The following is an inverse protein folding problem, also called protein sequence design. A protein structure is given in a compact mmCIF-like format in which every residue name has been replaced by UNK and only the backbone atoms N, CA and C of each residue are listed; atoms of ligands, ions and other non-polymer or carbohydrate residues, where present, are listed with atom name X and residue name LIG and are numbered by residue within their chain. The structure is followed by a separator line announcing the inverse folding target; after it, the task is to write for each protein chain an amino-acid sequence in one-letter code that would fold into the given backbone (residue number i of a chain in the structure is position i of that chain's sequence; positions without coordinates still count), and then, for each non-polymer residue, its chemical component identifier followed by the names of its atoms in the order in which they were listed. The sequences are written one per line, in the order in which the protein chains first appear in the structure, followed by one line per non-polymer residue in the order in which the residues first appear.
data_IF_334131463375
#
_entry.id   IF_334131463375
#
_cell.length_a   1.000
_cell.length_b   1.000
_cell.length_c   1.000
_cell.angle_alpha   90.00
_cell.angle_beta   90.00
_cell.angle_gamma   90.00
#
_symmetry.space_group_name_H-M   'P 1'
#
loop_
_entity.id
_entity.type
_entity.pdbx_description
1 polymer ?
#
# COMPACT_ATOMS: atom_id res chain seq x y z
N UNK A 1 -65.30 -1.34 35.96
CA UNK A 1 -63.41 -1.56 35.90
C UNK A 1 -63.27 -0.66 34.69
N UNK A 2 -62.41 0.28 34.49
CA UNK A 2 -62.21 1.28 33.17
C UNK A 2 -61.06 0.54 33.25
N UNK A 3 -60.51 0.42 31.98
CA UNK A 3 -58.69 0.00 31.79
C UNK A 3 -58.65 1.52 30.63
N UNK A 4 -57.67 1.88 31.41
CA UNK A 4 -56.72 3.31 31.20
C UNK A 4 -55.49 2.38 30.19
N UNK A 5 -55.45 3.16 28.96
CA UNK A 5 -54.58 2.31 27.70
C UNK A 5 -53.62 3.81 28.17
N UNK A 6 -52.37 3.57 28.27
CA UNK A 6 -51.15 4.47 28.72
C UNK A 6 -50.29 4.36 27.11
N UNK A 7 -50.40 5.14 26.23
CA UNK A 7 -49.90 5.28 25.04
C UNK A 7 -48.67 6.18 25.09
N UNK A 8 -47.58 5.09 24.90
CA UNK A 8 -45.87 5.22 25.05
C UNK A 8 -45.80 6.20 23.42
N UNK A 9 -45.86 7.78 23.12
CA UNK A 9 -45.57 8.67 21.77
C UNK A 9 -43.91 8.62 21.71
N UNK A 10 -42.98 7.92 22.22
CA UNK A 10 -41.75 8.68 22.75
C UNK A 10 -40.93 8.13 21.76
N UNK A 11 -40.91 7.03 20.72
CA UNK A 11 -39.99 6.48 20.11
C UNK A 11 -39.70 7.24 18.66
N UNK A 12 -40.49 8.06 18.26
CA UNK A 12 -40.52 8.73 16.44
C UNK A 12 -39.62 9.58 17.30
N UNK A 13 -39.00 10.69 17.76
CA UNK A 13 -38.39 11.60 17.75
C UNK A 13 -36.57 11.29 18.07
N UNK A 14 -36.47 10.42 18.45
CA UNK A 14 -35.08 9.40 18.31
C UNK A 14 -34.68 9.37 17.29
N UNK A 15 -35.00 8.26 16.36
CA UNK A 15 -34.71 8.09 15.10
C UNK A 15 -34.47 9.55 14.32
N UNK A 16 -34.84 10.11 14.05
CA UNK A 16 -35.32 11.08 13.22
C UNK A 16 -33.81 12.38 13.89
N UNK A 17 -33.06 12.56 15.10
CA UNK A 17 -32.20 12.81 15.24
C UNK A 17 -30.43 12.48 15.04
N UNK A 18 -31.02 10.92 14.76
CA UNK A 18 -29.76 9.81 15.00
C UNK A 18 -29.32 9.95 12.99
N UNK A 19 -30.24 9.90 12.19
CA UNK A 19 -30.23 10.28 10.93
C UNK A 19 -29.34 11.88 10.45
N UNK A 20 -29.83 12.51 11.29
CA UNK A 20 -29.30 14.18 10.89
C UNK A 20 -27.93 14.30 11.27
N UNK A 21 -27.40 13.56 12.05
CA UNK A 21 -25.51 13.52 13.10
C UNK A 21 -24.88 12.74 12.28
N UNK A 22 -24.75 11.58 11.47
CA UNK A 22 -23.68 11.21 10.89
C UNK A 22 -23.15 12.02 10.09
N UNK A 23 -22.05 12.58 10.39
CA UNK A 23 -21.17 13.19 9.25
C UNK A 23 -20.86 12.76 8.45
N UNK A 24 -21.36 13.24 6.89
CA UNK A 24 -20.82 12.98 5.76
C UNK A 24 -19.61 13.15 5.72
N UNK A 25 -18.91 11.43 5.53
CA UNK A 25 -17.38 10.96 5.39
C UNK A 25 -16.91 10.48 6.32
N UNK A 26 -17.44 10.35 7.75
CA UNK A 26 -16.62 9.84 8.69
C UNK A 26 -15.97 8.59 8.59
N UNK A 27 -16.57 7.31 8.03
CA UNK A 27 -16.33 5.67 8.23
C UNK A 27 -15.54 5.56 6.61
N UNK A 28 -16.59 5.83 5.67
CA UNK A 28 -16.59 5.12 4.91
C UNK A 28 -15.70 6.10 3.81
N UNK A 29 -14.89 7.32 3.59
CA UNK A 29 -13.85 8.17 3.06
C UNK A 29 -12.46 7.63 3.51
N UNK A 30 -12.32 7.08 5.12
CA UNK A 30 -11.35 6.68 5.57
C UNK A 30 -11.29 5.08 5.22
N UNK A 31 -12.06 4.29 4.49
CA UNK A 31 -12.37 2.51 4.54
C UNK A 31 -11.32 2.97 3.18
N UNK A 32 -11.48 4.04 2.07
CA UNK A 32 -11.45 4.23 0.93
C UNK A 32 -9.64 4.32 0.73
N UNK A 33 -9.50 4.71 1.96
CA UNK A 33 -7.69 4.95 2.15
C UNK A 33 -6.95 3.47 1.64
N UNK A 34 -7.78 3.00 2.56
CA UNK A 34 -7.19 1.40 2.67
C UNK A 34 -6.96 0.99 1.19
N UNK A 35 -7.42 1.12 0.21
CA UNK A 35 -8.01 0.88 -1.06
C UNK A 35 -6.39 1.37 -2.08
N UNK A 36 -7.06 2.97 -1.95
CA UNK A 36 -6.40 3.57 -2.79
C UNK A 36 -4.83 3.73 -2.11
N UNK A 37 -4.59 3.66 -1.02
CA UNK A 37 -2.79 3.73 -0.71
C UNK A 37 -1.77 2.29 -1.54
N UNK A 38 -2.79 1.02 -1.31
CA UNK A 38 -1.65 -0.10 -2.46
C UNK A 38 -2.17 0.44 -3.61
N UNK A 39 -3.29 0.91 -3.94
CA UNK A 39 -3.53 1.12 -5.30
C UNK A 39 -2.01 2.52 -6.05
N UNK A 40 -1.97 3.25 -5.43
CA UNK A 40 -1.14 4.03 -5.84
C UNK A 40 0.18 3.93 -5.27
N UNK A 41 0.88 3.00 -4.36
CA UNK A 41 1.79 2.01 -4.33
C UNK A 41 1.86 1.17 -5.38
N UNK A 42 1.15 0.30 -6.24
CA UNK A 42 1.08 -0.65 -7.22
C UNK A 42 1.80 -0.15 -8.62
N UNK A 43 1.03 1.09 -8.91
CA UNK A 43 1.21 2.17 -9.84
C UNK A 43 2.93 2.67 -9.50
N UNK A 44 3.23 3.09 -8.57
CA UNK A 44 4.77 3.66 -8.27
C UNK A 44 5.92 2.19 -8.62
N UNK A 45 5.33 1.16 -7.60
CA UNK A 45 5.81 -0.59 -8.99
C UNK A 45 5.83 -0.28 -10.25
N UNK A 46 4.93 -0.33 -10.55
CA UNK A 46 4.93 -0.73 -12.23
C UNK A 46 5.80 0.70 -12.71
N UNK A 47 5.34 1.67 -12.51
CA UNK A 47 5.85 3.06 -13.10
C UNK A 47 7.54 2.91 -12.77
N UNK A 48 7.86 2.48 -12.05
CA UNK A 48 9.55 2.49 -12.02
C UNK A 48 10.51 1.54 -11.96
N UNK A 49 9.40 0.48 -11.26
CA UNK A 49 10.33 -1.14 -11.41
C UNK A 49 10.22 -1.51 -12.56
N UNK A 50 9.18 -1.66 -13.12
CA UNK A 50 8.64 -2.57 -14.27
C UNK A 50 9.27 -1.43 -15.71
N UNK A 51 8.84 -0.37 -15.91
CA UNK A 51 8.47 -0.02 -16.86
C UNK A 51 10.25 0.96 -17.05
N UNK A 52 10.19 2.10 -16.05
CA UNK A 52 11.43 3.03 -15.73
C UNK A 52 12.99 2.20 -15.75
N UNK A 53 13.10 1.22 -14.95
CA UNK A 53 14.06 0.77 -15.11
C UNK A 53 14.79 -0.38 -16.11
N UNK A 54 13.92 -0.90 -17.18
CA UNK A 54 14.24 -1.82 -18.28
C UNK A 54 14.49 -0.39 -19.08
N UNK A 55 14.09 0.50 -19.39
CA UNK A 55 13.63 1.19 -20.44
C UNK A 55 14.77 1.93 -20.99
N UNK A 56 15.23 3.01 -19.33
CA UNK A 56 16.22 3.70 -19.94
C UNK A 56 17.42 3.57 -20.18
N UNK A 57 17.52 2.36 -20.14
CA UNK A 57 18.98 1.51 -20.89
C UNK A 57 18.93 1.03 -22.34
N UNK A 58 17.40 1.94 -22.91
CA UNK A 58 16.62 1.49 -24.47
C UNK A 58 17.34 2.66 -25.00
N UNK A 59 17.53 4.04 -24.61
CA UNK A 59 17.72 5.28 -24.97
C UNK A 59 19.34 5.55 -25.62
N UNK A 60 19.00 6.13 -26.92
CA UNK A 60 20.42 6.49 -27.45
C UNK A 60 20.99 6.67 -26.58
N UNK A 61 22.56 7.08 -26.63
CA UNK A 61 23.65 7.49 -25.70
C UNK A 61 23.75 7.31 -23.82
N UNK A 62 22.65 6.49 -23.83
CA UNK A 62 23.15 5.56 -22.69
C UNK A 62 23.76 4.72 -22.18
N UNK A 63 24.74 5.29 -21.20
CA UNK A 63 25.62 4.44 -21.01
C UNK A 63 25.53 2.96 -19.49
N UNK A 64 26.10 2.02 -19.23
CA UNK A 64 26.12 1.59 -17.43
C UNK A 64 26.03 2.19 -16.86
N UNK A 65 27.15 3.07 -16.42
CA UNK A 65 27.68 4.06 -15.06
C UNK A 65 26.18 4.68 -15.40
N UNK A 66 26.27 5.62 -16.02
CA UNK A 66 24.95 6.77 -16.27
C UNK A 66 23.63 6.26 -16.18
N UNK A 67 23.28 5.23 -16.55
CA UNK A 67 21.84 4.28 -16.11
C UNK A 67 22.20 3.72 -14.45
N UNK A 68 22.86 3.76 -13.79
CA UNK A 68 23.44 3.38 -12.52
C UNK A 68 23.37 4.23 -11.92
N UNK A 69 23.79 5.30 -12.44
CA UNK A 69 23.24 6.80 -11.53
C UNK A 69 22.05 7.06 -11.53
N UNK A 70 21.58 7.04 -12.23
CA UNK A 70 20.31 7.37 -12.48
C UNK A 70 19.37 6.49 -12.09
N UNK A 71 19.38 5.55 -11.96
CA UNK A 71 18.64 3.69 -11.40
C UNK A 71 18.81 4.22 -9.37
N UNK A 72 19.88 4.72 -8.92
CA UNK A 72 20.40 5.13 -7.50
C UNK A 72 19.31 6.04 -7.23
N UNK A 73 19.38 7.26 -7.74
CA UNK A 73 18.75 8.43 -7.50
C UNK A 73 17.19 8.15 -7.49
N UNK A 74 16.70 7.09 -9.00
CA UNK A 74 14.71 7.09 -8.85
C UNK A 74 14.48 6.28 -8.10
N UNK A 75 15.66 5.50 -7.67
CA UNK A 75 15.15 4.29 -6.58
C UNK A 75 14.69 4.53 -5.04
N UNK A 76 16.05 5.37 -4.91
CA UNK A 76 16.06 6.04 -2.99
C UNK A 76 14.75 6.86 -3.02
N UNK A 77 14.13 7.99 -4.10
CA UNK A 77 13.05 8.50 -4.26
C UNK A 77 12.09 7.73 -4.12
N UNK A 78 11.72 7.02 -4.83
CA UNK A 78 10.61 5.70 -4.51
C UNK A 78 11.04 5.32 -3.37
N UNK A 79 11.96 4.29 -2.74
CA UNK A 79 11.71 4.09 -1.45
C UNK A 79 11.56 5.31 0.04
N UNK A 80 12.19 6.31 -0.17
CA UNK A 80 11.09 7.30 0.57
C UNK A 80 9.47 7.81 0.09
N UNK A 81 9.10 7.55 -0.82
CA UNK A 81 7.81 7.65 -1.46
C UNK A 81 7.34 6.02 -0.96
N UNK A 82 7.34 5.15 -0.81
CA UNK A 82 6.83 3.88 -0.49
C UNK A 82 6.77 3.74 0.94
N UNK A 83 7.80 4.55 1.93
CA UNK A 83 7.48 4.23 3.10
C UNK A 83 6.89 4.89 3.54
N UNK A 84 6.64 6.22 3.21
CA UNK A 84 5.68 7.32 3.34
C UNK A 84 4.48 6.79 3.29
N UNK A 85 3.86 5.73 2.05
CA UNK A 85 2.60 4.93 1.72
C UNK A 85 2.63 3.71 2.83
N UNK A 86 3.73 3.37 3.66
CA UNK A 86 3.87 2.36 4.26
C UNK A 86 3.43 2.85 5.99
N UNK A 87 3.71 4.00 6.36
CA UNK A 87 3.44 4.91 7.51
C UNK A 87 2.01 5.07 7.52
N UNK A 88 1.59 5.88 6.51
CA UNK A 88 0.13 6.21 6.39
C UNK A 88 -1.00 4.97 6.19
N UNK A 89 -0.52 3.68 5.65
CA UNK A 89 -1.42 2.58 5.71
C UNK A 89 -1.21 1.60 6.71
N UNK A 90 -0.39 2.26 7.52
CA UNK A 90 0.25 1.09 9.17
C UNK A 90 -1.22 2.71 10.34
N UNK A 91 -1.13 3.76 10.05
CA UNK A 91 -1.75 4.78 10.59
C UNK A 91 -2.83 4.54 10.21
N UNK A 92 -3.10 4.31 8.98
CA UNK A 92 -5.05 4.07 9.02
C UNK A 92 -5.79 2.96 9.49
N UNK A 93 -4.68 1.66 9.61
CA UNK A 93 -4.90 0.58 9.92
C UNK A 93 -5.45 0.29 11.63
N UNK A 94 -4.53 1.02 12.05
CA UNK A 94 -4.70 1.64 13.74
C UNK A 94 -5.71 2.74 14.17
N UNK A 95 -6.00 3.33 13.28
CA UNK A 95 -7.25 3.99 13.19
C UNK A 95 -8.45 3.76 13.06
N UNK A 96 -8.39 2.64 12.22
CA UNK A 96 -9.81 2.11 11.38
C UNK A 96 -9.93 0.40 12.34
N UNK A 97 -9.05 -0.03 13.12
CA UNK A 97 -9.34 -1.37 13.36
C UNK A 97 -8.95 -1.30 14.65
N UNK A 98 -8.14 -0.33 15.30
CA UNK A 98 -7.82 -0.41 16.92
C UNK A 98 -5.91 -1.29 16.42
N UNK A 99 -5.79 -1.82 17.86
CA UNK A 99 -4.55 -2.44 18.20
C UNK A 99 -4.58 -3.44 17.02
N UNK A 100 -3.07 -4.22 16.96
CA UNK A 100 -2.87 -4.96 16.04
C UNK A 100 -3.70 -6.71 16.58
N UNK A 101 -4.19 -7.17 15.36
CA UNK A 101 -4.73 -7.99 16.15
C UNK A 101 -5.08 -9.34 14.77
N UNK A 102 -5.49 -10.39 15.32
CA UNK A 102 -5.76 -12.02 14.13
C UNK A 102 -6.26 -11.72 12.91
N UNK A 103 -6.60 -10.38 12.97
CA UNK A 103 -7.52 -9.85 11.47
C UNK A 103 -6.31 -10.02 10.73
N UNK A 104 -6.62 -10.62 9.06
CA UNK A 104 -5.98 -10.61 7.87
C UNK A 104 -5.16 -9.46 7.64
N UNK A 105 -5.94 -8.69 7.63
CA UNK A 105 -5.31 -7.23 7.15
C UNK A 105 -4.13 -6.94 7.81
N UNK A 106 -3.77 -7.05 9.01
CA UNK A 106 -3.19 -6.68 9.85
C UNK A 106 -1.83 -7.71 9.76
N UNK A 107 -1.79 -8.62 9.61
CA UNK A 107 -1.07 -9.77 9.05
C UNK A 107 -0.34 -9.07 7.62
N UNK A 108 -1.64 -9.02 6.87
CA UNK A 108 -0.56 -8.56 5.63
C UNK A 108 -0.04 -7.02 5.40
N UNK A 109 -0.34 -6.46 6.41
CA UNK A 109 0.22 -4.81 6.06
C UNK A 109 1.74 -4.77 6.94
N UNK A 110 1.70 -5.60 8.23
CA UNK A 110 2.80 -6.27 8.80
C UNK A 110 3.80 -6.55 7.62
N UNK A 111 3.13 -7.83 6.85
CA UNK A 111 4.09 -8.06 6.36
C UNK A 111 4.81 -7.35 4.79
N UNK A 112 3.73 -6.63 4.27
CA UNK A 112 4.29 -5.50 3.55
C UNK A 112 5.64 -4.48 4.11
N UNK A 113 5.67 -4.50 5.38
CA UNK A 113 5.92 -3.90 6.11
C UNK A 113 7.16 -4.35 6.45
N UNK A 114 7.47 -5.46 6.51
CA UNK A 114 8.65 -5.92 6.67
C UNK A 114 9.52 -6.16 5.56
N UNK A 115 8.97 -6.89 4.05
CA UNK A 115 9.16 -7.18 2.97
C UNK A 115 9.90 -5.64 2.63
N UNK A 116 9.46 -4.30 2.96
CA UNK A 116 10.21 -3.32 2.35
C UNK A 116 10.89 -2.55 3.39
N UNK A 117 11.56 -2.97 4.71
CA UNK A 117 12.01 -3.18 5.42
C UNK A 117 13.64 -3.89 5.44
N UNK A 118 13.12 -4.98 4.60
CA UNK A 118 14.21 -6.31 4.06
C UNK A 118 14.99 -5.38 2.89
N UNK A 119 14.07 -4.47 2.13
CA UNK A 119 14.68 -4.37 0.73
C UNK A 119 15.27 -2.87 1.11
N UNK A 120 15.35 -2.04 1.65
CA UNK A 120 15.92 -0.65 2.18
C UNK A 120 16.56 -1.15 2.90
N UNK A 121 16.36 -2.24 4.13
CA UNK A 121 17.79 -2.15 5.05
C UNK A 121 19.32 -3.20 5.12
N UNK A 122 18.24 -4.21 3.72
CA UNK A 122 19.51 -5.38 3.21
C UNK A 122 20.15 -5.55 1.73
N UNK A 123 18.72 -5.08 1.01
CA UNK A 123 18.82 -5.48 -0.73
C UNK A 123 19.81 -4.11 -1.07
N UNK A 124 19.24 -2.93 -0.61
CA UNK A 124 19.63 -1.53 -1.23
C UNK A 124 21.47 -1.25 -0.63
N UNK A 125 22.03 -1.43 0.36
CA UNK A 125 23.21 -1.46 0.99
C UNK A 125 24.09 -2.22 -0.37
N UNK A 126 23.25 -3.50 -0.54
CA UNK A 126 24.58 -4.56 -0.97
C UNK A 126 24.51 -3.68 -3.09
N UNK A 127 23.15 -3.67 -3.09
CA UNK A 127 23.29 -2.84 -4.66
C UNK A 127 24.06 -1.79 -4.90
N UNK A 128 23.62 -1.03 -3.69
CA UNK A 128 24.72 0.76 -4.05
C UNK A 128 26.36 0.02 -3.80
N UNK A 129 26.68 -0.72 -3.02
CA UNK A 129 28.79 -1.08 -2.98
C UNK A 129 28.51 -1.34 -4.31
N UNK A 130 28.00 -2.12 -4.98
CA UNK A 130 28.22 -3.03 -6.25
C UNK A 130 28.17 -1.85 -7.32
N UNK A 131 27.19 -0.62 -7.35
CA UNK A 131 27.11 0.17 -7.97
C UNK A 131 28.23 1.17 -8.06
N UNK A 132 28.83 1.71 -6.93
CA UNK A 132 30.44 1.87 -6.83
C UNK A 132 31.22 1.33 -7.38
N UNK A 133 31.42 0.19 -7.02
CA UNK A 133 32.35 -0.32 -7.77
C UNK A 133 32.14 -0.22 -9.76
N UNK A 134 31.36 -0.39 -9.83
CA UNK A 134 31.44 -0.15 -11.45
C UNK A 134 30.96 1.11 -11.86
N UNK A 135 30.91 2.41 -11.22
CA UNK A 135 31.38 3.82 -11.25
C UNK A 135 32.32 3.92 -11.56
N UNK A 136 33.23 3.48 -9.90
CA UNK A 136 34.79 3.61 -10.08
C UNK A 136 35.73 2.49 -11.04
N UNK A 137 34.69 2.13 -12.09
CA UNK A 137 35.62 1.14 -13.10
C UNK A 137 35.96 0.21 -12.93
N UNK A 138 35.95 -0.66 -11.92
CA UNK A 138 36.56 -1.35 -11.18
C UNK A 138 35.71 -3.16 -11.85
N UNK A 139 34.73 -2.94 -12.26
CA UNK A 139 33.52 -4.23 -12.73
C UNK A 139 32.72 -3.66 -14.01
N UNK A 140 32.43 -4.21 -14.99
CA UNK A 140 32.23 -4.06 -16.88
C UNK A 140 30.35 -4.11 -16.49
N UNK A 141 30.48 -4.54 -14.92
CA UNK A 141 28.51 -4.91 -14.95
C UNK A 141 27.79 -6.39 -15.03
N UNK A 142 26.87 -6.54 -14.36
CA UNK A 142 26.46 -7.84 -14.60
C UNK A 142 26.44 -8.57 -13.16
N UNK A 143 25.67 -8.64 -12.45
CA UNK A 143 25.29 -9.68 -11.17
C UNK A 143 23.95 -9.70 -10.80
N UNK A 144 23.42 -11.09 -10.36
CA UNK A 144 22.51 -12.21 -9.70
C UNK A 144 21.76 -11.61 -8.69
N UNK A 145 22.70 -10.44 -8.01
CA UNK A 145 22.01 -9.94 -6.63
C UNK A 145 21.02 -8.59 -7.19
N UNK A 146 20.92 -8.44 -8.18
CA UNK A 146 19.40 -7.46 -9.12
C UNK A 146 18.28 -8.01 -8.61
N UNK A 147 18.16 -9.84 -9.39
CA UNK A 147 16.65 -10.34 -9.03
C UNK A 147 16.70 -10.36 -7.49
N UNK A 148 17.44 -10.14 -6.44
CA UNK A 148 17.02 -9.94 -4.92
C UNK A 148 16.13 -8.53 -4.84
N UNK A 149 16.27 -7.72 -5.57
CA UNK A 149 15.52 -6.46 -5.38
C UNK A 149 14.04 -6.60 -6.16
N UNK A 150 14.67 -7.35 -7.18
CA UNK A 150 13.16 -7.50 -8.13
C UNK A 150 12.20 -8.58 -7.44
N UNK A 151 12.81 -9.40 -6.61
CA UNK A 151 12.01 -10.19 -5.95
C UNK A 151 11.35 -9.73 -4.92
N UNK A 152 11.76 -8.71 -3.86
CA UNK A 152 11.42 -8.13 -2.97
C UNK A 152 10.17 -7.51 -3.44
N UNK A 153 10.20 -6.80 -4.94
CA UNK A 153 9.14 -5.72 -5.29
C UNK A 153 8.28 -6.73 -6.23
N UNK A 154 8.09 -7.79 -6.36
CA UNK A 154 7.24 -9.09 -6.85
C UNK A 154 6.69 -9.21 -5.48
N UNK A 155 6.87 -9.58 -4.18
CA UNK A 155 6.48 -9.82 -3.37
C UNK A 155 5.53 -8.89 -2.58
N UNK A 156 6.07 -7.60 -2.65
CA UNK A 156 5.42 -6.54 -2.21
C UNK A 156 4.01 -5.96 -3.42
N UNK A 157 4.01 -6.28 -5.12
CA UNK A 157 3.26 -6.13 -5.85
C UNK A 157 2.40 -7.52 -5.30
N UNK A 158 2.32 -8.25 -5.16
CA UNK A 158 1.67 -10.00 -4.83
C UNK A 158 1.04 -9.33 -3.40
N UNK A 159 1.38 -9.01 -2.33
CA UNK A 159 1.17 -8.84 -1.40
C UNK A 159 -0.29 -7.26 -1.21
N UNK A 160 0.30 -6.06 -1.84
CA UNK A 160 -0.55 -5.02 -2.01
C UNK A 160 -1.59 -5.67 -2.73
N UNK A 161 -1.45 -6.80 -4.10
CA UNK A 161 -3.24 -7.02 -4.88
C UNK A 161 -3.50 -7.60 -4.09
N UNK A 162 -3.06 -8.71 -2.62
CA UNK A 162 -3.76 -9.44 -2.23
C UNK A 162 -4.71 -8.29 -0.96
N UNK A 163 -3.90 -7.77 -0.68
CA UNK A 163 -4.10 -6.50 0.28
C UNK A 163 -5.81 -5.65 -0.26
N UNK A 164 -5.49 -5.16 -1.36
CA UNK A 164 -6.38 -4.89 -2.06
C UNK A 164 -7.86 -5.98 -2.41
N UNK A 165 -7.64 -6.77 -2.43
CA UNK A 165 -8.76 -8.06 -2.75
C UNK A 165 -9.25 -7.87 -1.55
N UNK A 166 -8.58 -8.08 0.15
CA UNK A 166 -9.10 -8.16 1.11
C UNK A 166 -10.06 -7.00 1.48
N UNK A 167 -9.34 -5.98 1.54
CA UNK A 167 -10.24 -4.76 1.49
C UNK A 167 -11.31 -4.78 0.76
N UNK A 168 -11.50 -5.08 -0.64
CA UNK A 168 -13.20 -4.84 -1.41
C UNK A 168 -13.72 -5.98 -1.06
N UNK A 169 -13.13 -6.96 -0.54
CA UNK A 169 -14.11 -8.07 0.02
C UNK A 169 -15.16 -8.04 1.03
N UNK A 170 -14.19 -6.91 1.54
CA UNK A 170 -15.09 -6.95 3.22
C UNK A 170 -15.90 -5.50 3.04
N UNK A 171 -15.37 -4.61 1.60
CA UNK A 171 -16.10 -3.19 1.28
C UNK A 171 -17.66 -3.88 0.50
N UNK A 172 -17.73 -5.13 0.23
CA UNK A 172 -18.71 -5.23 -0.90
C UNK A 172 -19.88 -5.84 0.20
N UNK A 173 -20.97 -5.45 0.05
CA UNK A 173 -21.99 -6.05 0.45
C UNK A 173 -22.03 -7.98 0.35
N UNK A 174 -22.27 -8.45 1.66
CA UNK A 174 -22.51 -10.12 1.09
C UNK A 174 -23.30 -10.93 0.70
N UNK A 175 -24.94 -10.30 0.63
CA UNK A 175 -25.90 -10.12 -0.11
C UNK A 175 -26.27 -9.54 -1.78
N UNK A 176 -26.14 -9.74 -2.80
CA UNK A 176 -26.84 -9.81 -4.34
C UNK A 176 -28.59 -9.34 -4.23
N UNK A 177 -28.91 -9.70 -3.90
CA UNK A 177 -30.22 -9.39 -3.40
C UNK A 177 -30.92 -7.93 -2.93
N UNK A 178 -29.56 -7.20 -1.88
CA UNK A 178 -29.87 -5.87 -1.64
C UNK A 178 -29.95 -4.85 -2.89
N UNK A 179 -29.95 -4.98 -4.11
CA UNK A 179 -29.61 -4.26 -4.78
C UNK A 179 -30.99 -4.39 -5.94
N UNK A 180 -32.01 -5.20 -5.85
CA UNK A 180 -33.37 -4.81 -6.25
C UNK A 180 -34.37 -5.07 -5.40
#
# INVERSE_FOLDING_TARGET
MKKTASSNKSTGKSSARKLASEPIGGGRGKRSLLFFLPAIWLGLIIGISLIEAPLKFTAPGITIPLGLGIGRRVFFAMNIVEVILAVVLITTLVRLLGRPSRQKLWGLGIAISVVLAIKILVIRPILNIRTDAVLAGNFAGGSTTHYFYVAADAALFILLITFMVVVTRRLLPKNPQALG
#
